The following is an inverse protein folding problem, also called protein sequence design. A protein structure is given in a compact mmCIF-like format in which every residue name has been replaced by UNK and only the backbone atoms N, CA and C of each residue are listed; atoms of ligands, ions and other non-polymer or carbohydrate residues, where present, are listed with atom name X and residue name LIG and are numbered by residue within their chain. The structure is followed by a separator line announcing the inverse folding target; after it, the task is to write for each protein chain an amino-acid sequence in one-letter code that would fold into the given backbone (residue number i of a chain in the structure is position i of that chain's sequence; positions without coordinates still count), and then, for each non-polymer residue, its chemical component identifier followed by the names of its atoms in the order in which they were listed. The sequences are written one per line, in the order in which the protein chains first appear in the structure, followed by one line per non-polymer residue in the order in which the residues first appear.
data_IF_280362330879
#
_entry.id   IF_280362330879
#
_cell.length_a   1.000
_cell.length_b   1.000
_cell.length_c   1.000
_cell.angle_alpha   90.00
_cell.angle_beta   90.00
_cell.angle_gamma   90.00
#
_symmetry.space_group_name_H-M   'P 1'
#
loop_
_entity.id
_entity.type
_entity.pdbx_description
1 polymer ?
#
# COMPACT_ATOMS: atom_id res chain seq x y z
N UNK A 1 -36.15 31.14 27.72
CA UNK A 1 -36.83 29.69 26.42
C UNK A 1 -35.94 30.23 25.25
N UNK A 2 -34.36 29.75 24.89
CA UNK A 2 -34.09 28.73 24.25
C UNK A 2 -34.58 28.53 22.70
N UNK A 3 -33.38 28.98 21.71
CA UNK A 3 -32.93 27.77 21.32
C UNK A 3 -31.91 28.40 20.42
N UNK A 4 -30.54 28.68 21.09
CA UNK A 4 -29.36 29.26 20.23
C UNK A 4 -28.53 27.92 20.21
N UNK A 5 -28.87 26.80 20.31
CA UNK A 5 -27.60 25.80 20.55
C UNK A 5 -27.62 24.61 19.34
N UNK A 6 -28.03 25.15 18.45
CA UNK A 6 -28.63 24.11 17.54
C UNK A 6 -26.85 23.98 16.11
N UNK A 7 -26.46 25.07 16.57
CA UNK A 7 -25.50 25.14 15.05
C UNK A 7 -24.11 24.89 15.44
N UNK A 8 -23.65 24.46 17.18
CA UNK A 8 -21.93 24.57 17.49
C UNK A 8 -22.25 23.10 17.91
N UNK A 9 -22.78 22.35 16.83
CA UNK A 9 -22.44 20.75 17.52
C UNK A 9 -21.26 20.28 16.25
N UNK A 10 -19.74 20.47 16.28
CA UNK A 10 -19.07 19.77 15.38
C UNK A 10 -19.28 18.21 14.85
N UNK A 11 -20.46 17.97 14.15
CA UNK A 11 -20.61 16.57 13.34
C UNK A 11 -19.55 16.00 13.29
N UNK A 12 -19.40 14.79 13.95
CA UNK A 12 -17.90 14.13 13.50
C UNK A 12 -18.22 13.45 12.48
N UNK A 13 -17.17 12.57 11.29
CA UNK A 13 -17.31 12.09 9.82
C UNK A 13 -17.60 11.19 10.29
N UNK A 14 -17.70 10.50 11.35
CA UNK A 14 -18.46 8.91 11.56
C UNK A 14 -20.09 8.97 11.81
N UNK A 15 -19.92 9.75 12.45
CA UNK A 15 -21.55 10.12 12.87
C UNK A 15 -22.70 10.89 11.77
N UNK A 16 -21.81 11.56 10.68
CA UNK A 16 -22.35 11.77 9.83
C UNK A 16 -22.66 10.24 8.65
N UNK A 17 -21.37 9.86 7.96
CA UNK A 17 -21.77 8.20 7.50
C UNK A 17 -22.57 7.46 8.19
N UNK A 18 -23.04 7.63 9.48
CA UNK A 18 -24.15 6.18 10.42
C UNK A 18 -24.84 6.81 10.29
N UNK A 19 -25.62 8.24 10.12
CA UNK A 19 -26.93 8.78 9.61
C UNK A 19 -27.40 8.78 8.26
N UNK A 20 -26.11 8.96 6.96
CA UNK A 20 -26.29 8.69 5.79
C UNK A 20 -26.67 7.08 5.49
N UNK A 21 -26.02 6.54 6.19
CA UNK A 21 -25.97 4.95 5.79
C UNK A 21 -27.61 4.43 6.05
N UNK A 22 -28.42 5.07 7.48
CA UNK A 22 -29.28 4.38 8.30
C UNK A 22 -30.49 5.44 7.70
N UNK A 23 -30.48 6.63 6.91
CA UNK A 23 -31.70 7.15 6.30
C UNK A 23 -31.42 7.61 5.11
N UNK A 24 -31.73 6.93 3.95
CA UNK A 24 -31.81 6.56 2.65
C UNK A 24 -32.18 8.06 2.01
N UNK A 25 -31.84 8.99 2.34
CA UNK A 25 -32.12 10.51 1.64
C UNK A 25 -31.34 10.77 1.24
N UNK A 26 -30.13 9.56 0.45
CA UNK A 26 -29.51 9.83 -0.81
C UNK A 26 -29.89 9.80 -2.18
N UNK A 27 -31.51 9.22 -2.02
CA UNK A 27 -32.47 9.06 -3.02
C UNK A 27 -33.38 10.41 -3.82
N UNK A 28 -33.37 10.94 -3.13
CA UNK A 28 -34.31 12.30 -2.91
C UNK A 28 -33.39 13.41 -3.83
N UNK A 29 -31.92 13.26 -4.18
CA UNK A 29 -31.74 14.07 -5.35
C UNK A 29 -31.48 13.66 -6.68
N UNK A 30 -32.19 12.35 -6.54
CA UNK A 30 -32.07 11.19 -7.78
C UNK A 30 -33.35 11.54 -9.30
N UNK A 31 -33.93 12.84 -8.90
CA UNK A 31 -35.01 13.07 -9.94
C UNK A 31 -34.87 14.23 -10.83
N UNK A 32 -33.55 14.86 -10.80
CA UNK A 32 -33.44 16.38 -11.32
C UNK A 32 -32.15 16.00 -12.21
N UNK A 33 -31.69 15.48 -13.15
CA UNK A 33 -30.66 15.27 -14.14
C UNK A 33 -29.50 14.96 -14.07
N UNK A 34 -29.25 14.99 -12.89
CA UNK A 34 -27.66 14.89 -12.13
C UNK A 34 -26.88 13.21 -12.47
N UNK A 35 -28.19 12.41 -12.34
CA UNK A 35 -27.56 10.33 -12.83
C UNK A 35 -27.30 10.40 -14.03
N UNK A 36 -27.83 11.11 -14.93
CA UNK A 36 -26.88 10.94 -16.19
C UNK A 36 -25.55 11.20 -16.25
N UNK A 37 -25.10 11.81 -15.30
CA UNK A 37 -23.39 12.50 -15.28
C UNK A 37 -22.76 11.57 -14.52
N UNK A 38 -23.25 10.60 -14.24
CA UNK A 38 -22.82 9.40 -13.09
C UNK A 38 -22.64 8.21 -13.76
N UNK A 39 -23.76 7.82 -14.28
CA UNK A 39 -23.68 6.97 -15.43
C UNK A 39 -22.95 6.83 -16.87
N UNK A 40 -22.40 7.78 -16.62
CA UNK A 40 -21.15 7.45 -17.95
C UNK A 40 -19.66 7.66 -17.66
N UNK A 41 -19.43 7.32 -16.86
CA UNK A 41 -17.65 7.42 -15.93
C UNK A 41 -17.44 6.19 -15.89
N UNK A 42 -18.13 5.20 -16.30
CA UNK A 42 -17.66 3.36 -16.08
C UNK A 42 -17.95 2.68 -17.17
N UNK A 43 -17.23 2.81 -18.31
CA UNK A 43 -17.73 2.38 -19.07
C UNK A 43 -15.82 2.21 -19.98
N UNK A 44 -14.53 2.92 -19.26
CA UNK A 44 -13.29 2.21 -19.38
C UNK A 44 -13.37 0.98 -18.84
N UNK A 45 -13.49 -0.34 -19.54
CA UNK A 45 -12.63 -1.25 -18.99
C UNK A 45 -11.25 -1.69 -18.36
N UNK A 46 -11.53 -1.17 -17.21
CA UNK A 46 -10.34 -1.14 -16.25
C UNK A 46 -10.02 -2.43 -16.55
N UNK A 47 -8.55 -2.60 -16.98
CA UNK A 47 -8.03 -3.23 -17.77
C UNK A 47 -6.98 -3.83 -16.05
N UNK A 48 -7.14 -5.26 -16.36
CA UNK A 48 -6.99 -5.93 -14.95
C UNK A 48 -5.32 -5.79 -14.84
N UNK A 49 -5.01 -4.97 -14.50
CA UNK A 49 -3.59 -5.50 -13.97
C UNK A 49 -2.86 -6.42 -13.75
N UNK A 50 -2.31 -7.55 -14.66
CA UNK A 50 -1.85 -8.82 -14.86
C UNK A 50 -0.14 -9.12 -14.43
N UNK A 51 0.31 -7.91 -13.44
CA UNK A 51 1.74 -8.09 -13.67
C UNK A 51 2.55 -8.11 -14.65
N UNK A 52 2.28 -7.76 -15.82
CA UNK A 52 2.89 -6.91 -17.06
C UNK A 52 3.72 -5.71 -16.69
N UNK A 53 2.79 -4.65 -16.10
CA UNK A 53 3.20 -3.30 -15.82
C UNK A 53 4.69 -2.76 -15.35
N UNK A 54 4.74 -2.18 -15.90
CA UNK A 54 6.14 -1.92 -16.00
C UNK A 54 6.24 -0.52 -14.54
N UNK A 55 6.47 -1.13 -13.32
CA UNK A 55 6.81 -0.08 -12.18
C UNK A 55 7.44 -0.01 -11.68
N UNK A 56 8.38 1.57 -12.37
CA UNK A 56 9.82 2.16 -11.54
C UNK A 56 9.77 2.02 -10.82
N UNK A 57 11.00 1.38 -9.81
CA UNK A 57 11.57 1.19 -8.14
C UNK A 57 11.99 3.38 -8.06
N UNK A 58 12.60 3.40 -8.95
CA UNK A 58 13.36 4.76 -8.57
C UNK A 58 12.56 5.94 -9.34
N UNK A 59 12.29 7.37 -8.48
CA UNK A 59 11.94 8.37 -9.24
C UNK A 59 11.15 9.39 -7.66
N UNK A 60 10.97 10.49 -8.52
CA UNK A 60 10.87 11.67 -7.38
C UNK A 60 9.84 11.24 -6.15
N UNK A 61 8.83 10.12 -6.63
CA UNK A 61 7.50 9.26 -5.57
C UNK A 61 8.15 8.24 -5.58
N UNK A 62 7.94 7.59 -4.34
CA UNK A 62 7.95 5.92 -4.68
C UNK A 62 6.53 5.10 -4.81
N UNK A 63 6.90 3.92 -5.75
CA UNK A 63 6.08 3.72 -5.65
C UNK A 63 4.80 2.90 -4.73
N UNK A 64 3.85 2.56 -5.01
CA UNK A 64 2.70 2.20 -4.03
C UNK A 64 1.93 3.51 -3.35
N UNK A 65 2.02 4.65 -3.61
CA UNK A 65 1.70 6.02 -3.47
C UNK A 65 -0.11 6.12 -4.55
N UNK A 66 0.61 6.72 -5.78
CA UNK A 66 -0.01 6.40 -6.85
C UNK A 66 -0.22 5.45 -7.99
N UNK A 67 0.78 4.44 -7.74
CA UNK A 67 0.55 3.00 -8.42
C UNK A 67 -1.02 2.55 -7.94
N UNK A 68 -1.46 2.12 -9.79
CA UNK A 68 -2.83 1.36 -9.75
C UNK A 68 -2.48 0.46 -8.15
N UNK A 69 -4.03 0.35 -8.04
CA UNK A 69 -4.17 -0.94 -6.53
C UNK A 69 -3.93 -1.97 -7.41
N UNK A 70 -3.02 -2.93 -6.27
CA UNK A 70 -2.24 -4.56 -6.84
C UNK A 70 -3.64 -5.24 -5.75
N UNK A 71 -3.15 -7.15 -6.55
CA UNK A 71 -4.28 -7.70 -5.51
C UNK A 71 -3.89 -8.23 -4.67
N UNK A 72 -3.11 -7.98 -4.14
CA UNK A 72 -2.44 -8.01 -2.84
C UNK A 72 -1.43 -7.39 -1.66
N UNK A 73 -1.75 -7.20 -0.64
CA UNK A 73 -0.59 -6.24 0.05
C UNK A 73 -0.18 -6.97 1.27
N UNK A 74 0.89 -6.86 2.03
CA UNK A 74 1.52 -7.59 3.32
C UNK A 74 2.01 -5.39 3.54
N UNK A 75 1.92 -5.86 4.93
CA UNK A 75 2.20 -4.85 5.84
C UNK A 75 2.62 -5.39 6.88
N UNK A 76 4.04 -4.52 7.78
CA UNK A 76 4.62 -4.60 8.45
C UNK A 76 4.91 -3.42 9.36
N UNK A 77 5.30 -3.63 10.86
CA UNK A 77 5.58 -3.21 11.63
C UNK A 77 6.47 -3.59 12.49
N UNK A 78 8.01 -2.79 12.51
CA UNK A 78 9.55 -3.26 12.88
C UNK A 78 9.85 -2.49 14.01
N UNK A 79 10.55 -2.53 14.81
CA UNK A 79 11.60 -2.24 15.65
C UNK A 79 12.64 -2.21 15.33
N UNK A 80 13.30 -1.08 15.51
CA UNK A 80 14.90 -1.53 15.79
C UNK A 80 15.71 -2.08 16.98
N UNK A 81 16.22 -2.65 16.76
CA UNK A 81 17.56 -3.81 18.05
C UNK A 81 18.39 -2.93 18.10
N UNK A 82 18.67 -1.75 16.98
CA UNK A 82 20.20 -1.11 17.40
C UNK A 82 19.86 0.26 17.41
N UNK A 83 20.92 1.03 18.22
CA UNK A 83 21.21 2.51 17.88
C UNK A 83 21.94 3.21 17.39
N UNK A 84 22.77 2.53 16.77
CA UNK A 84 24.03 2.75 16.24
C UNK A 84 23.00 3.27 14.33
N UNK A 85 23.75 4.38 14.23
CA UNK A 85 23.37 5.07 13.01
C UNK A 85 23.91 4.51 11.56
N UNK A 86 25.29 3.89 11.75
CA UNK A 86 25.84 3.33 10.85
C UNK A 86 24.52 1.83 10.16
N UNK A 87 24.52 1.25 10.99
CA UNK A 87 23.89 0.24 11.36
C UNK A 87 22.85 0.07 10.42
N UNK A 88 21.85 1.16 11.01
CA UNK A 88 20.81 1.71 10.07
C UNK A 88 20.68 2.11 9.07
N UNK A 89 21.60 3.16 8.51
CA UNK A 89 22.19 3.52 7.71
C UNK A 89 22.37 1.86 6.56
N UNK A 90 23.25 1.15 6.89
CA UNK A 90 23.46 -0.08 5.90
C UNK A 90 22.18 -0.84 5.45
N UNK A 91 21.60 -1.06 6.96
CA UNK A 91 19.87 -1.59 6.71
C UNK A 91 19.46 -1.30 5.91
N UNK A 92 18.85 0.08 5.94
CA UNK A 92 18.05 0.86 4.22
C UNK A 92 19.38 0.68 2.93
N UNK A 93 20.47 0.79 2.75
CA UNK A 93 21.27 0.29 2.07
C UNK A 93 20.86 -0.81 1.15
N UNK A 94 20.80 -1.56 2.24
CA UNK A 94 20.68 -3.08 1.83
C UNK A 94 18.92 -3.79 1.11
N UNK A 95 18.26 -3.04 1.85
CA UNK A 95 17.02 -2.69 1.56
C UNK A 95 16.39 -2.14 0.41
N UNK A 96 17.10 -1.30 0.04
CA UNK A 96 17.13 -0.53 -1.15
C UNK A 96 17.66 -0.87 -2.52
N UNK A 97 18.84 -1.96 -2.52
CA UNK A 97 19.20 -2.95 -3.44
C UNK A 97 18.17 -3.84 -3.87
N UNK A 98 17.87 -4.68 -2.67
CA UNK A 98 17.17 -5.97 -2.42
C UNK A 98 16.01 -5.72 -3.02
N UNK A 99 15.12 -4.23 -2.70
CA UNK A 99 13.58 -4.05 -3.05
C UNK A 99 14.02 -3.62 -4.78
N UNK A 100 15.21 -2.80 -5.13
CA UNK A 100 15.13 -2.56 -6.53
C UNK A 100 14.57 -3.91 -7.26
N UNK A 101 15.80 -5.21 -7.04
CA UNK A 101 15.97 -6.42 -7.86
C UNK A 101 14.41 -6.99 -8.08
N UNK A 102 13.78 -7.01 -6.88
CA UNK A 102 12.63 -7.52 -6.33
C UNK A 102 11.70 -6.89 -7.68
N UNK A 103 11.65 -5.43 -7.32
CA UNK A 103 10.63 -5.04 -8.30
C UNK A 103 10.87 -5.35 -9.44
N UNK A 104 12.06 -5.58 -10.32
CA UNK A 104 12.56 -5.66 -11.48
C UNK A 104 12.37 -7.22 -11.53
N UNK A 105 11.83 -8.05 -10.94
CA UNK A 105 11.84 -9.61 -10.98
C UNK A 105 13.24 -10.44 -10.81
N UNK A 106 13.64 -9.91 -10.33
CA UNK A 106 15.22 -10.23 -10.37
C UNK A 106 15.29 -11.23 -8.56
N UNK A 107 16.60 -12.01 -8.75
CA UNK A 107 16.85 -12.70 -7.48
C UNK A 107 17.33 -12.39 -6.66
N UNK A 108 17.33 -11.17 -5.26
CA UNK A 108 17.85 -11.01 -4.62
C UNK A 108 18.74 -11.66 -4.08
N UNK A 109 19.40 -12.89 -4.07
CA UNK A 109 20.94 -13.40 -3.89
C UNK A 109 20.91 -14.80 -4.82
N UNK A 110 22.18 -14.68 -5.26
CA UNK A 110 22.47 -16.02 -6.37
C UNK A 110 21.85 -17.63 -5.74
N UNK A 111 21.10 -18.31 -6.38
CA UNK A 111 21.07 -19.15 -5.83
C UNK A 111 21.77 -19.63 -6.03
N UNK A 112 22.88 -20.27 -4.49
CA UNK A 112 23.41 -21.42 -4.29
C UNK A 112 23.14 -23.32 -4.44
N UNK A 113 23.63 -23.80 -5.24
CA UNK A 113 23.17 -25.13 -5.12
C UNK A 113 22.88 -26.22 -3.84
N UNK A 114 22.08 -26.81 -4.07
CA UNK A 114 21.72 -27.37 -2.89
C UNK A 114 23.04 -28.24 -1.60
N UNK A 115 23.81 -28.78 -3.29
CA UNK A 115 25.17 -29.25 -2.50
C UNK A 115 25.78 -28.78 -1.69
N UNK A 116 26.04 -27.24 -2.05
CA UNK A 116 27.05 -26.59 -1.80
C UNK A 116 27.10 -25.87 -0.21
N UNK A 117 26.08 -26.44 0.46
CA UNK A 117 25.65 -25.80 1.88
C UNK A 117 26.39 -26.91 3.32
N UNK A 118 26.46 -28.01 2.50
CA UNK A 118 27.18 -29.41 3.11
C UNK A 118 28.78 -28.89 3.72
N UNK A 119 29.49 -28.57 2.77
CA UNK A 119 31.05 -28.22 3.39
C UNK A 119 31.21 -26.92 3.49
N UNK A 120 30.23 -25.70 4.10
CA UNK A 120 30.69 -24.74 5.15
C UNK A 120 30.30 -25.03 6.65
N UNK A 121 29.19 -25.70 6.58
CA UNK A 121 28.56 -26.29 7.83
C UNK A 121 30.04 -27.47 9.18
N UNK A 122 30.65 -27.92 7.92
CA UNK A 122 31.91 -29.18 8.55
C UNK A 122 33.06 -28.33 8.52
N UNK A 123 33.64 -27.35 7.75
CA UNK A 123 34.17 -26.38 8.01
C UNK A 123 34.59 -25.58 9.11
N UNK A 124 33.49 -25.52 9.78
CA UNK A 124 33.39 -24.66 11.19
C UNK A 124 33.57 -24.76 12.90
N UNK A 125 33.71 -26.50 12.29
CA UNK A 125 33.59 -27.39 13.74
C UNK A 125 35.00 -28.13 13.99
N UNK A 126 36.46 -27.61 12.97
CA UNK A 126 37.26 -27.94 13.23
C UNK A 126 38.46 -26.72 13.99
N UNK A 127 37.62 -25.96 14.44
CA UNK A 127 38.84 -24.97 14.32
C UNK A 127 37.98 -24.59 16.20
#
# INVERSE_FOLDING_TARGET
MTDEKFLNRKMDRREFLKKAGIGGAGLALGLSGASAFFANQDSSSKKAYDGDEDITFYGKHQAGITTPMQKACYLVVLDLHTTDKKEVIQLFKDWTDYSSKLVEGQLVQKIVPMGSYHQKIQGKRSD
#
